data_IF_363309624673
#
_entry.id   IF_363309624673
#
_cell.length_a   1.000
_cell.length_b   1.000
_cell.length_c   1.000
_cell.angle_alpha   90.00
_cell.angle_beta   90.00
_cell.angle_gamma   90.00
#
_symmetry.space_group_name_H-M   'P 1'
#
loop_
_entity.id
_entity.type
_entity.pdbx_description
1 polymer ?
#
# COMPACT_ATOMS: atom_id res chain seq x y z
N UNK A 1 49.60 44.86 9.91
CA UNK A 1 49.48 43.55 9.49
C UNK A 1 48.11 42.84 10.61
N UNK A 2 47.20 43.19 9.99
CA UNK A 2 46.02 42.60 10.59
C UNK A 2 44.52 42.16 9.84
N UNK A 3 44.82 42.38 8.86
CA UNK A 3 43.09 42.07 8.35
C UNK A 3 43.59 40.25 7.75
N UNK A 4 44.36 40.02 7.20
CA UNK A 4 44.14 38.77 6.85
C UNK A 4 43.51 37.52 7.56
N UNK A 5 43.72 37.75 8.71
CA UNK A 5 43.29 36.64 9.75
C UNK A 5 41.46 36.67 10.11
N UNK A 6 40.93 37.15 9.30
CA UNK A 6 39.17 37.67 9.37
C UNK A 6 38.89 37.26 8.47
N UNK A 7 39.12 36.87 7.77
CA UNK A 7 38.64 36.45 6.31
C UNK A 7 38.36 34.82 5.66
N UNK A 8 39.60 33.79 6.99
CA UNK A 8 39.59 32.50 7.04
C UNK A 8 38.43 32.43 7.59
N UNK A 9 38.36 32.78 8.97
CA UNK A 9 36.92 32.83 10.06
C UNK A 9 35.39 32.67 8.94
N UNK A 10 35.06 33.29 8.18
CA UNK A 10 34.10 33.67 7.29
C UNK A 10 33.99 32.59 6.26
N UNK A 11 34.96 31.86 5.79
CA UNK A 11 34.86 30.37 4.95
C UNK A 11 34.25 29.41 5.43
N UNK A 12 34.66 29.11 6.43
CA UNK A 12 34.49 28.03 7.18
C UNK A 12 32.63 27.22 7.77
N UNK A 13 31.94 29.22 7.81
CA UNK A 13 30.62 28.87 7.84
C UNK A 13 29.78 28.87 7.46
N UNK A 14 30.09 28.93 6.09
CA UNK A 14 29.62 29.29 4.50
C UNK A 14 29.48 27.55 4.05
N UNK A 15 30.21 26.90 4.56
CA UNK A 15 30.17 25.15 3.69
C UNK A 15 29.04 24.47 4.22
N UNK A 16 28.67 24.69 5.85
CA UNK A 16 27.92 23.76 6.81
C UNK A 16 26.00 23.74 5.96
N UNK A 17 25.85 25.25 5.58
CA UNK A 17 24.53 25.50 5.59
C UNK A 17 24.39 24.72 3.60
N UNK A 18 25.16 24.29 3.00
CA UNK A 18 24.99 24.06 2.01
C UNK A 18 24.99 22.68 1.78
N UNK A 19 25.40 21.70 2.75
CA UNK A 19 25.44 20.45 3.04
C UNK A 19 24.04 20.08 3.14
N UNK A 20 23.29 20.74 4.05
CA UNK A 20 22.20 20.41 4.46
C UNK A 20 21.00 20.96 3.06
N UNK A 21 21.29 21.34 2.54
CA UNK A 21 20.31 21.62 0.79
C UNK A 21 20.63 19.97 -0.12
N UNK A 22 21.79 19.40 0.42
CA UNK A 22 21.65 18.23 -0.42
C UNK A 22 21.24 16.99 0.10
N UNK A 23 20.64 17.29 1.06
CA UNK A 23 19.79 15.87 1.36
C UNK A 23 18.65 16.45 0.97
N UNK A 24 17.74 15.84 -0.36
CA UNK A 24 16.91 16.28 -1.18
C UNK A 24 15.47 16.29 -0.52
N UNK A 25 15.10 16.36 0.52
CA UNK A 25 14.15 16.12 1.81
C UNK A 25 13.32 17.54 0.97
N UNK A 26 12.71 17.23 -0.30
CA UNK A 26 11.16 18.39 -0.87
C UNK A 26 10.01 17.73 0.14
N UNK A 27 9.69 18.76 0.89
CA UNK A 27 8.73 18.41 1.30
C UNK A 27 7.83 18.31 0.48
N UNK A 28 7.09 17.28 0.31
CA UNK A 28 6.32 16.64 -0.18
C UNK A 28 4.95 17.58 0.28
N UNK A 29 4.09 18.40 0.15
CA UNK A 29 2.94 19.37 0.89
C UNK A 29 3.13 20.98 0.01
N UNK A 30 4.38 21.27 0.03
CA UNK A 30 4.07 22.66 -0.62
C UNK A 30 3.67 23.33 -1.65
N UNK A 31 3.43 22.10 -3.07
CA UNK A 31 3.44 22.83 -4.71
C UNK A 31 3.10 21.57 -5.71
N UNK A 32 2.46 20.48 -5.02
CA UNK A 32 1.34 19.57 -5.82
C UNK A 32 0.24 20.00 -4.91
N UNK A 33 -0.68 19.98 -5.60
CA UNK A 33 -2.15 19.94 -5.57
C UNK A 33 -2.27 18.86 -4.60
N UNK A 34 -2.78 18.99 -3.40
CA UNK A 34 -2.62 17.44 -2.79
C UNK A 34 -4.33 17.16 -2.67
N UNK A 35 -4.34 16.79 -3.69
CA UNK A 35 -5.94 16.21 -4.22
C UNK A 35 -6.83 16.02 -2.77
N UNK A 36 -7.84 16.89 -2.42
CA UNK A 36 -8.48 16.52 -1.32
C UNK A 36 -9.72 15.78 -1.80
N UNK A 37 -9.83 14.20 -1.84
CA UNK A 37 -10.44 13.67 -1.81
C UNK A 37 -11.96 14.69 -1.01
N UNK A 38 -12.45 15.20 -2.00
CA UNK A 38 -13.33 16.18 -1.06
C UNK A 38 -14.94 14.83 -1.24
N UNK A 39 -14.94 14.47 -2.01
CA UNK A 39 -16.23 13.63 -2.11
C UNK A 39 -16.13 11.84 -2.96
N UNK A 40 -16.52 11.19 -2.22
CA UNK A 40 -16.37 9.73 -2.43
C UNK A 40 -17.47 9.06 -2.62
N UNK A 41 -17.65 8.03 -3.80
CA UNK A 41 -18.91 6.82 -3.27
C UNK A 41 -18.35 5.91 -3.28
N UNK A 42 -19.00 4.95 -1.99
CA UNK A 42 -18.62 3.83 -1.74
C UNK A 42 -19.96 2.86 -2.47
N UNK A 43 -19.78 1.90 -3.34
CA UNK A 43 -20.70 0.89 -4.08
C UNK A 43 -20.46 -0.66 -3.80
N UNK A 44 -21.33 -1.01 -4.27
CA UNK A 44 -20.89 -2.87 -4.97
C UNK A 44 -21.65 -3.81 -3.58
N UNK A 45 -21.48 -5.15 -3.62
CA UNK A 45 -22.00 -5.80 -2.44
C UNK A 45 -20.99 -5.72 -0.93
N UNK A 46 -19.64 -5.64 -1.19
CA UNK A 46 -19.27 -5.01 -0.40
C UNK A 46 -19.21 -3.77 0.70
N UNK A 47 -20.28 -2.92 0.34
CA UNK A 47 -20.82 -1.38 0.69
C UNK A 47 -21.29 -1.46 1.91
N UNK A 48 -21.82 -2.41 2.41
CA UNK A 48 -22.41 -2.84 4.09
C UNK A 48 -20.96 -3.74 4.85
N UNK A 49 -20.01 -3.85 4.58
CA UNK A 49 -19.12 -4.58 5.38
C UNK A 49 -18.48 -3.39 6.65
N UNK A 50 -17.90 -4.30 7.40
CA UNK A 50 -17.24 -4.03 8.33
C UNK A 50 -16.17 -2.86 8.15
N UNK A 51 -15.51 -3.24 6.90
CA UNK A 51 -14.06 -2.56 6.29
C UNK A 51 -14.80 -1.23 5.47
N UNK A 52 -15.77 -1.31 5.03
CA UNK A 52 -17.01 -0.04 4.77
C UNK A 52 -17.15 0.82 5.59
N UNK A 53 -17.49 0.43 6.65
CA UNK A 53 -18.06 1.17 7.81
C UNK A 53 -16.58 1.84 8.44
N UNK A 54 -15.70 1.08 8.76
CA UNK A 54 -14.63 1.98 9.37
C UNK A 54 -13.97 2.88 8.32
N UNK A 55 -13.79 2.75 6.80
CA UNK A 55 -13.46 3.42 5.65
C UNK A 55 -14.13 4.60 5.79
N UNK A 56 -15.59 4.57 6.05
CA UNK A 56 -16.87 6.10 5.61
C UNK A 56 -16.05 6.70 7.11
N UNK A 57 -16.02 6.31 8.26
CA UNK A 57 -15.71 6.69 9.24
C UNK A 57 -14.26 7.37 9.23
N UNK A 58 -13.44 6.80 8.56
CA UNK A 58 -12.23 7.40 8.74
C UNK A 58 -12.28 8.74 7.90
N UNK A 59 -12.87 7.94 6.81
CA UNK A 59 -12.57 9.30 5.65
C UNK A 59 -13.30 10.69 6.40
N UNK A 60 -14.44 10.51 6.47
CA UNK A 60 -15.51 11.65 7.37
C UNK A 60 -15.00 12.03 8.18
N UNK A 61 -13.74 12.21 9.12
CA UNK A 61 -12.62 11.92 9.86
C UNK A 61 -11.57 13.21 9.05
N UNK A 62 -11.51 12.90 8.12
CA UNK A 62 -10.76 13.40 7.35
C UNK A 62 -11.33 14.78 6.46
N UNK A 63 -12.02 14.53 6.00
CA UNK A 63 -13.16 15.60 5.73
C UNK A 63 -13.70 15.62 4.26
N UNK A 64 -13.12 14.27 4.43
CA UNK A 64 -14.12 13.68 2.71
C UNK A 64 -15.70 12.87 3.26
N UNK A 65 -16.36 13.33 2.17
CA UNK A 65 -17.63 13.35 2.33
C UNK A 65 -18.01 12.12 1.29
N UNK A 66 -18.65 10.82 1.85
CA UNK A 66 -19.20 10.07 1.19
C UNK A 66 -20.89 10.60 0.65
N UNK A 67 -20.65 10.04 -0.59
CA UNK A 67 -21.80 10.52 -1.55
C UNK A 67 -21.89 9.79 -2.78
N UNK A 68 -22.87 9.04 -3.10
CA UNK A 68 -23.31 8.54 -4.25
C UNK A 68 -23.16 9.35 -5.86
N UNK A 69 -23.59 10.71 -5.74
CA UNK A 69 -23.06 11.62 -6.86
C UNK A 69 -21.43 12.01 -6.78
N UNK A 70 -20.31 11.42 -6.26
CA UNK A 70 -19.23 11.71 -6.55
C UNK A 70 -18.49 11.44 -7.48
N UNK A 71 -17.45 12.13 -7.85
CA UNK A 71 -16.99 12.00 -9.18
C UNK A 71 -15.86 10.34 -9.17
N UNK A 72 -16.08 9.90 -7.92
CA UNK A 72 -14.81 8.88 -7.97
C UNK A 72 -15.75 7.86 -6.83
N UNK A 73 -15.95 6.76 -7.47
CA UNK A 73 -16.67 5.45 -6.81
C UNK A 73 -15.59 4.05 -6.79
N UNK A 74 -15.82 4.12 -5.18
CA UNK A 74 -14.86 2.49 -5.13
C UNK A 74 -15.76 1.57 -4.95
N UNK A 75 -15.84 0.72 -5.74
CA UNK A 75 -16.75 -0.40 -5.62
C UNK A 75 -15.75 -1.55 -5.31
N UNK A 76 -16.40 -1.69 -3.61
CA UNK A 76 -15.88 -3.02 -2.80
C UNK A 76 -16.61 -4.05 -3.08
N UNK A 77 -16.38 -5.65 -3.19
CA UNK A 77 -16.53 -6.86 -2.96
C UNK A 77 -16.45 -7.12 -1.29
N UNK A 78 -17.24 -8.33 -1.53
CA UNK A 78 -17.32 -8.71 0.18
C UNK A 78 -16.03 -9.27 0.34
N UNK A 79 -15.40 -8.46 2.02
CA UNK A 79 -13.92 -9.00 2.29
C UNK A 79 -14.02 -10.77 2.29
N UNK A 80 -12.72 -11.12 2.54
CA UNK A 80 -12.47 -12.35 2.89
C UNK A 80 -11.29 -12.49 4.01
N UNK A 81 -11.34 -13.15 5.02
CA UNK A 81 -10.51 -13.46 5.72
C UNK A 81 -10.19 -15.29 6.09
N UNK A 82 -8.82 -15.18 6.85
CA UNK A 82 -8.78 -16.95 6.75
C UNK A 82 -7.34 -16.50 7.76
N UNK A 83 -6.99 -18.30 8.35
CA UNK A 83 -5.83 -18.16 9.22
C UNK A 83 -5.16 -18.98 8.31
N UNK A 84 -3.92 -18.38 8.40
CA UNK A 84 -2.40 -19.19 7.66
C UNK A 84 -1.89 -19.31 9.42
N UNK A 85 -1.40 -20.84 9.97
CA UNK A 85 -0.92 -21.26 10.42
C UNK A 85 0.53 -20.30 10.84
N UNK A 86 1.13 -20.19 11.81
CA UNK A 86 2.87 -20.29 11.80
C UNK A 86 3.48 -20.77 12.66
N UNK A 87 4.30 -20.89 13.33
CA UNK A 87 5.79 -21.74 13.99
C UNK A 87 4.84 -22.03 15.06
N UNK A 88 5.54 -22.98 15.77
CA UNK A 88 5.68 -23.39 17.54
C UNK A 88 6.74 -22.85 17.79
N UNK A 89 6.24 -21.69 18.90
CA UNK A 89 7.57 -20.93 19.62
C UNK A 89 7.89 -21.83 20.88
N UNK A 90 9.33 -21.82 21.29
CA UNK A 90 9.68 -22.49 22.60
C UNK A 90 9.39 -22.40 23.65
N UNK A 91 7.94 -21.44 23.63
CA UNK A 91 7.36 -21.63 25.58
C UNK A 91 6.22 -22.05 25.47
N UNK A 92 5.45 -23.07 23.69
CA UNK A 92 4.42 -23.83 23.71
C UNK A 92 3.48 -23.22 23.36
N UNK A 93 3.63 -22.06 22.67
CA UNK A 93 2.89 -21.01 22.06
C UNK A 93 2.76 -21.17 20.80
N UNK A 94 1.28 -21.13 19.88
CA UNK A 94 1.72 -20.95 18.06
C UNK A 94 1.16 -19.58 17.80
N UNK A 95 1.96 -19.14 16.95
CA UNK A 95 1.30 -18.07 16.17
C UNK A 95 0.79 -18.21 15.12
N UNK A 96 -0.35 -17.70 14.79
CA UNK A 96 -1.65 -17.50 13.60
C UNK A 96 -1.46 -16.29 13.35
N UNK A 97 -1.62 -16.36 12.15
CA UNK A 97 -1.87 -15.41 10.89
C UNK A 97 -3.11 -14.96 10.51
N UNK A 98 -3.89 -13.70 10.61
CA UNK A 98 -5.04 -13.51 9.99
C UNK A 98 -4.83 -13.04 8.76
N UNK A 99 -5.27 -13.55 7.53
CA UNK A 99 -5.04 -12.60 6.30
C UNK A 99 -6.09 -12.31 5.89
N UNK A 100 -6.49 -10.51 5.58
CA UNK A 100 -7.63 -10.25 5.10
C UNK A 100 -7.52 -9.70 3.69
N UNK A 101 -8.44 -9.87 2.74
CA UNK A 101 -8.38 -10.04 1.25
C UNK A 101 -9.92 -8.78 0.88
N UNK A 102 -9.57 -7.74 0.82
CA UNK A 102 -10.73 -6.73 0.09
C UNK A 102 -10.40 -6.29 -1.47
N UNK A 103 -11.40 -7.06 -2.28
CA UNK A 103 -11.30 -7.17 -3.45
C UNK A 103 -12.17 -5.58 -3.53
N UNK A 104 -11.28 -5.16 -4.39
CA UNK A 104 -12.01 -3.29 -4.80
C UNK A 104 -12.22 -3.16 -6.84
N UNK A 105 -12.06 -1.79 -6.76
CA UNK A 105 -12.38 -1.65 -8.41
C UNK A 105 -12.79 -0.11 -8.12
N UNK A 106 -11.84 0.40 -9.33
CA UNK A 106 -12.18 2.64 -8.99
C UNK A 106 -12.41 2.73 -10.30
N UNK A 107 -13.71 3.85 -10.27
CA UNK A 107 -14.58 3.93 -11.31
C UNK A 107 -14.79 5.41 -11.30
N UNK A 108 -14.38 6.19 -12.00
CA UNK A 108 -14.91 7.51 -12.53
C UNK A 108 -16.32 7.79 -12.78
N UNK A 109 -17.22 8.57 -12.07
CA UNK A 109 -18.08 8.69 -12.44
C UNK A 109 -18.83 9.51 -13.66
N UNK A 110 -17.99 10.22 -13.93
CA UNK A 110 -18.30 10.93 -15.33
C UNK A 110 -18.41 10.13 -17.49
N UNK A 111 -17.16 9.18 -17.05
CA UNK A 111 -17.39 8.52 -18.33
C UNK A 111 -17.17 6.94 -18.20
N UNK A 112 -17.25 6.43 -16.57
CA UNK A 112 -17.47 5.33 -16.10
C UNK A 112 -16.03 4.38 -16.86
N UNK A 113 -15.09 5.03 -16.68
CA UNK A 113 -14.08 4.49 -16.55
C UNK A 113 -13.37 4.19 -15.70
N UNK A 114 -12.84 2.77 -15.65
CA UNK A 114 -11.83 2.35 -14.49
C UNK A 114 -10.80 3.08 -14.69
N UNK A 115 -10.03 3.40 -13.45
CA UNK A 115 -8.84 4.02 -12.94
C UNK A 115 -8.05 2.59 -12.15
N UNK A 116 -8.85 1.77 -11.52
CA UNK A 116 -9.00 0.26 -11.45
C UNK A 116 -9.47 -0.36 -11.38
N UNK A 117 -9.26 -1.25 -12.14
CA UNK A 117 -10.26 -2.48 -12.90
C UNK A 117 -10.56 -3.42 -11.94
N UNK A 118 -9.65 -3.89 -11.25
CA UNK A 118 -9.76 -5.07 -9.73
C UNK A 118 -8.63 -5.31 -9.62
N UNK A 119 -8.35 -4.98 -8.15
CA UNK A 119 -7.61 -5.18 -7.44
C UNK A 119 -7.68 -5.71 -6.10
N UNK A 120 -6.99 -6.66 -5.53
CA UNK A 120 -6.89 -6.78 -4.35
C UNK A 120 -6.37 -6.30 -3.03
N UNK A 121 -6.91 -5.92 -1.68
CA UNK A 121 -6.21 -5.25 -0.80
C UNK A 121 -5.81 -6.21 0.18
N UNK A 122 -4.21 -6.70 0.10
CA UNK A 122 -4.39 -8.10 1.43
C UNK A 122 -3.52 -6.80 2.22
N UNK A 123 -4.09 -7.17 3.71
CA UNK A 123 -3.40 -7.35 4.89
C UNK A 123 -3.37 -8.06 6.00
N UNK A 124 -2.39 -8.27 6.93
CA UNK A 124 -2.00 -9.43 7.37
C UNK A 124 -1.68 -8.47 9.13
N UNK A 125 -2.63 -9.96 10.63
CA UNK A 125 -2.02 -9.37 11.78
C UNK A 125 -1.54 -10.69 12.44
N UNK A 126 -0.90 -10.59 13.23
CA UNK A 126 -0.40 -11.89 13.94
C UNK A 126 -0.44 -11.85 15.35
N UNK A 127 -1.07 -12.80 15.90
CA UNK A 127 -1.21 -13.40 17.16
C UNK A 127 -0.48 -15.03 17.80
N UNK A 128 -0.30 -14.96 19.28
CA UNK A 128 0.14 -15.61 19.56
C UNK A 128 -1.07 -16.36 20.05
N UNK A 129 -0.98 -17.48 19.85
CA UNK A 129 -1.98 -18.74 20.73
C UNK A 129 -1.15 -19.20 22.09
N UNK A 130 -1.65 -19.49 23.11
CA UNK A 130 -0.79 -20.15 24.80
C UNK A 130 -1.74 -21.66 24.60
N UNK A 131 -0.99 -22.41 25.08
CA UNK A 131 -1.76 -24.26 25.23
C UNK A 131 -2.62 -23.67 26.56
N UNK A 132 -2.62 -22.87 27.17
CA UNK A 132 -3.22 -22.83 28.80
C UNK A 132 -4.83 -21.92 28.03
N UNK A 133 -4.55 -20.92 27.41
CA UNK A 133 -5.62 -20.21 27.09
C UNK A 133 -6.15 -20.76 25.37
N UNK A 134 -7.18 -21.51 25.40
CA UNK A 134 -7.53 -21.61 24.48
C UNK A 134 -9.16 -21.38 23.87
N UNK A 135 -9.55 -20.47 25.50
CA UNK A 135 -11.18 -20.06 25.40
C UNK A 135 -10.97 -18.85 24.87
N UNK A 136 -9.91 -18.54 24.97
CA UNK A 136 -9.60 -16.59 24.29
C UNK A 136 -9.17 -16.86 22.90
N UNK A 137 -8.81 -17.96 22.43
CA UNK A 137 -8.88 -17.92 20.88
C UNK A 137 -9.77 -16.79 20.08
N UNK A 138 -10.89 -17.02 19.88
CA UNK A 138 -11.56 -16.43 19.23
C UNK A 138 -11.68 -14.71 19.69
N UNK A 139 -11.53 -14.29 20.37
CA UNK A 139 -11.46 -12.94 21.39
C UNK A 139 -9.87 -12.73 20.61
N UNK A 140 -8.92 -13.38 20.35
CA UNK A 140 -7.60 -13.03 19.74
C UNK A 140 -7.78 -12.42 18.24
N UNK A 141 -8.32 -13.85 17.70
CA UNK A 141 -8.89 -13.43 16.42
C UNK A 141 -9.89 -12.58 15.84
N UNK A 142 -10.50 -12.05 16.75
CA UNK A 142 -11.47 -11.07 16.48
C UNK A 142 -10.63 -9.67 16.13
N UNK A 143 -9.66 -9.62 17.65
CA UNK A 143 -9.18 -8.27 17.74
C UNK A 143 -7.73 -8.55 16.53
N UNK A 144 -7.24 -9.50 16.22
CA UNK A 144 -6.53 -9.31 14.99
C UNK A 144 -6.78 -9.40 14.14
N UNK A 145 -8.54 -9.74 13.51
CA UNK A 145 -8.79 -9.19 12.00
C UNK A 145 -9.12 -7.70 12.52
N UNK A 146 -9.89 -6.95 13.33
CA UNK A 146 -9.89 -5.49 13.77
C UNK A 146 -8.52 -5.24 13.45
N UNK A 147 -7.51 -5.44 13.90
CA UNK A 147 -6.12 -4.28 13.84
C UNK A 147 -5.42 -4.62 12.14
N UNK A 148 -5.91 -6.20 11.40
CA UNK A 148 -5.65 -6.39 10.12
C UNK A 148 -6.49 -5.14 8.95
N UNK A 149 -8.04 -4.91 9.83
CA UNK A 149 -9.11 -4.03 8.63
C UNK A 149 -8.52 -2.38 9.39
N UNK A 150 -8.30 -2.32 10.14
CA UNK A 150 -7.84 -0.62 10.44
C UNK A 150 -6.40 -0.37 9.55
N UNK A 151 -5.51 -1.22 9.52
CA UNK A 151 -4.15 -1.26 8.49
C UNK A 151 -4.98 -0.96 7.29
N UNK A 152 -5.98 -2.30 6.62
CA UNK A 152 -6.20 -1.86 5.61
C UNK A 152 -7.10 -0.23 5.43
N UNK A 153 -7.88 -0.01 6.04
CA UNK A 153 -8.57 1.16 6.17
C UNK A 153 -7.37 1.93 5.73
N UNK A 154 -6.34 2.70 6.15
CA UNK A 154 -5.31 3.14 6.22
C UNK A 154 -4.44 3.23 4.92
N UNK A 155 -4.05 1.80 4.67
CA UNK A 155 -3.47 1.94 3.16
C UNK A 155 -4.69 2.11 2.13
N UNK A 156 -5.95 1.82 2.04
CA UNK A 156 -7.03 2.35 1.27
C UNK A 156 -7.14 3.55 1.20
N UNK A 157 -7.20 4.25 2.31
CA UNK A 157 -6.81 6.21 1.78
C UNK A 157 -5.48 6.43 1.54
N UNK A 158 -4.40 5.97 1.79
CA UNK A 158 -3.20 6.04 0.95
C UNK A 158 -3.19 5.95 -0.61
N UNK A 159 -3.88 5.37 -0.84
CA UNK A 159 -3.83 3.98 -2.41
C UNK A 159 -5.14 5.57 -3.09
N UNK A 160 -6.10 6.16 -2.02
CA UNK A 160 -6.80 6.70 -2.60
C UNK A 160 -6.40 8.72 -3.07
N UNK A 161 -5.49 8.51 -2.33
CA UNK A 161 -4.76 9.93 -2.35
C UNK A 161 -3.83 9.72 -3.19
N UNK A 162 -3.03 8.65 -3.52
CA UNK A 162 -2.16 8.55 -4.80
C UNK A 162 -2.60 8.59 -6.40
N UNK A 163 -3.93 8.29 -5.96
CA UNK A 163 -4.83 7.95 -7.54
C UNK A 163 -4.42 9.46 -8.20
N UNK A 164 -3.63 9.06 -9.90
CA UNK A 164 -3.75 10.75 -10.15
C UNK A 164 -5.18 10.62 -11.04
N UNK A 165 -5.38 11.72 -10.58
CA UNK A 165 -6.65 12.32 -11.00
C UNK A 165 -7.05 13.40 -12.04
N UNK A 166 -5.91 13.39 -12.65
CA UNK A 166 -6.02 14.01 -13.98
C UNK A 166 -5.18 12.84 -14.67
N UNK A 167 -6.01 13.19 -15.94
CA UNK A 167 -5.63 12.23 -17.01
C UNK A 167 -4.56 12.54 -17.96
N UNK A 168 -3.19 12.22 -17.36
CA UNK A 168 -2.06 11.95 -17.79
C UNK A 168 -1.74 10.61 -17.56
N UNK A 169 -2.55 9.91 -18.46
CA UNK A 169 -2.37 8.75 -19.04
C UNK A 169 -1.79 8.51 -20.05
N UNK A 170 -0.56 9.80 -20.34
CA UNK A 170 0.23 10.01 -21.67
C UNK A 170 1.08 8.52 -21.30
N UNK A 171 0.98 8.03 -22.40
CA UNK A 171 1.60 6.65 -22.79
C UNK A 171 1.87 5.20 -21.45
N UNK A 172 0.76 4.27 -21.61
CA UNK A 172 1.30 3.12 -21.61
C UNK A 172 1.57 2.27 -22.97
N UNK A 173 2.37 2.96 -23.42
CA UNK A 173 3.32 1.83 -24.16
C UNK A 173 3.03 0.28 -24.07
N UNK A 174 3.25 -0.21 -24.43
CA UNK A 174 3.07 -1.42 -24.74
C UNK A 174 4.89 -2.06 -24.85
N UNK A 175 5.85 -1.78 -23.40
CA UNK A 175 6.91 -2.45 -23.50
C UNK A 175 6.79 -3.92 -23.25
N UNK A 176 6.79 -4.63 -24.69
CA UNK A 176 7.59 -5.34 -25.35
C UNK A 176 8.11 -6.67 -24.45
N UNK A 177 7.04 -7.81 -24.69
CA UNK A 177 7.65 -8.93 -24.59
C UNK A 177 8.91 -9.15 -25.22
N UNK A 178 10.07 -9.80 -24.87
CA UNK A 178 11.03 -9.63 -25.21
C UNK A 178 11.56 -11.14 -24.54
N UNK A 179 12.75 -11.76 -25.34
CA UNK A 179 12.38 -13.22 -25.94
C UNK A 179 12.66 -14.01 -25.14
N UNK A 180 12.21 -15.16 -25.06
CA UNK A 180 12.23 -16.71 -24.73
C UNK A 180 13.74 -17.22 -25.10
N UNK A 181 14.95 -17.30 -24.21
CA UNK A 181 15.83 -17.77 -23.95
C UNK A 181 16.37 -19.03 -24.98
N UNK A 182 17.10 -19.22 -26.02
CA UNK A 182 17.51 -20.44 -26.30
C UNK A 182 18.42 -20.91 -25.48
N UNK A 183 18.32 -22.31 -24.83
CA UNK A 183 19.00 -22.93 -23.78
C UNK A 183 19.70 -23.73 -24.71
N UNK A 184 20.74 -23.95 -24.88
CA UNK A 184 21.91 -25.17 -25.22
C UNK A 184 21.51 -26.32 -24.75
N UNK A 185 21.28 -27.73 -25.66
CA UNK A 185 21.42 -28.84 -25.23
C UNK A 185 22.78 -29.01 -26.27
N UNK A 186 23.69 -29.16 -25.14
CA UNK A 186 25.69 -29.67 -26.00
C UNK A 186 25.53 -31.07 -25.70
N UNK A 187 25.47 -32.26 -26.87
CA UNK A 187 25.64 -33.60 -26.56
C UNK A 187 27.12 -33.40 -26.78
N UNK A 188 28.05 -33.90 -25.37
CA UNK A 188 29.22 -34.31 -25.38
C UNK A 188 29.46 -35.58 -25.78
N UNK A 189 30.78 -35.44 -27.02
CA UNK A 189 31.78 -36.58 -27.47
C UNK A 189 31.87 -37.19 -27.11
N UNK A 190 32.00 -38.44 -27.61
CA UNK A 190 32.59 -39.91 -27.08
C UNK A 190 32.68 -40.75 -28.03
N UNK A 191 34.05 -41.04 -28.48
CA UNK A 191 34.54 -41.73 -29.45
C UNK A 191 34.61 -43.29 -28.99
N UNK A 192 34.59 -44.46 -30.25
CA UNK A 192 35.31 -45.45 -30.73
C UNK A 192 34.29 -46.03 -31.61
N UNK A 193 35.55 -45.92 -33.09
CA UNK A 193 36.07 -47.57 -32.83
C UNK A 193 36.07 -48.73 -32.73
N UNK A 194 35.07 -49.46 -33.80
CA UNK A 194 35.18 -50.69 -34.71
C UNK A 194 35.12 -50.44 -35.59
#
# INVERSE_FOLDING_TARGET
>A
MLQRRQFLGFTLSAGLALALAGCGFHLRGLDGDVLSLDQLAIAGPGAESPFAEQLIEQLEAHGTQVTDNAPLRLNLNPEDSFIRAGGILNSGGQDETVVLNIPYSIQRTADSAYLVSRETLETTDTYTLQDGNLLSRDDLREEAQDRARREAVRQMIDRLRALPLSGDAAAVTPTAAAPGQAEASTPLESRATE
#
